data_IF_029471766707
#
_entry.id   IF_029471766707
#
_cell.length_a   1.000
_cell.length_b   1.000
_cell.length_c   1.000
_cell.angle_alpha   90.00
_cell.angle_beta   90.00
_cell.angle_gamma   90.00
#
_symmetry.space_group_name_H-M   'P 1'
#
loop_
_entity.id
_entity.type
_entity.pdbx_description
1 polymer ?
#
# COMPACT_ATOMS: atom_id res chain seq x y z
N UNK A 1 6.36 23.21 -14.87
CA UNK A 1 5.57 23.49 -13.86
C UNK A 1 5.51 22.69 -12.65
N UNK A 2 5.30 22.35 -11.36
CA UNK A 2 5.45 21.56 -10.11
C UNK A 2 4.01 21.36 -9.82
N UNK A 3 3.63 19.43 -9.91
CA UNK A 3 2.02 19.84 -9.77
C UNK A 3 2.35 18.84 -8.65
N UNK A 4 0.85 19.10 -7.67
CA UNK A 4 0.66 18.34 -6.15
C UNK A 4 -0.60 17.60 -6.25
N UNK A 5 -0.40 16.94 -4.56
CA UNK A 5 -1.36 15.98 -4.15
C UNK A 5 -1.32 15.85 -2.67
N UNK A 6 -2.40 15.26 -1.83
CA UNK A 6 -1.67 15.45 -0.73
C UNK A 6 -3.23 14.02 -0.75
N UNK A 7 -2.86 12.72 -0.15
CA UNK A 7 -3.31 12.02 0.07
C UNK A 7 -3.65 11.04 1.83
N UNK A 8 -4.56 10.74 1.75
CA UNK A 8 -4.64 9.80 3.51
C UNK A 8 -4.43 8.24 2.58
N UNK A 9 -3.12 7.61 2.97
CA UNK A 9 -2.74 6.14 3.34
C UNK A 9 -3.67 5.48 4.25
N UNK A 10 -5.13 4.87 3.76
CA UNK A 10 -5.57 4.07 5.23
C UNK A 10 -5.22 2.80 5.77
N UNK A 11 -4.81 3.02 6.75
CA UNK A 11 -4.60 1.70 7.44
C UNK A 11 -5.71 0.78 6.79
N UNK A 12 -5.19 -1.09 7.41
CA UNK A 12 -6.57 -2.14 7.33
C UNK A 12 -6.47 -2.84 7.98
N UNK A 13 -7.63 -3.82 8.84
CA UNK A 13 -7.71 -4.87 9.33
C UNK A 13 -7.78 -6.23 8.68
N UNK A 14 -7.51 -7.35 9.21
CA UNK A 14 -7.67 -8.92 8.95
C UNK A 14 -9.02 -9.15 9.94
N UNK A 15 -9.93 -8.59 9.66
CA UNK A 15 -11.59 -9.17 10.07
C UNK A 15 -11.54 -10.60 10.70
N UNK A 16 -10.91 -11.87 9.71
CA UNK A 16 -10.32 -12.67 10.32
C UNK A 16 -9.17 -13.28 8.91
N UNK A 17 -8.76 -14.19 9.57
CA UNK A 17 -7.57 -14.61 8.59
C UNK A 17 -7.45 -16.04 8.98
N UNK A 18 -7.42 -16.62 8.13
CA UNK A 18 -7.46 -18.77 8.21
C UNK A 18 -6.39 -18.77 7.19
N UNK A 19 -4.98 -19.31 7.47
CA UNK A 19 -4.09 -19.73 7.16
C UNK A 19 -4.36 -21.00 6.57
N UNK A 20 -4.08 -21.88 5.11
CA UNK A 20 -4.33 -22.90 4.64
C UNK A 20 -2.86 -23.44 4.21
N UNK A 21 -2.70 -24.34 3.30
CA UNK A 21 -2.08 -25.36 3.14
C UNK A 21 -0.77 -24.84 2.79
N UNK A 22 0.50 -24.95 2.53
CA UNK A 22 2.15 -24.48 2.46
C UNK A 22 1.72 -24.66 0.71
N UNK A 23 2.28 -23.79 -0.43
CA UNK A 23 2.15 -23.60 -1.43
C UNK A 23 3.02 -24.14 -2.34
N UNK A 24 3.41 -24.45 -3.45
CA UNK A 24 4.31 -24.90 -4.20
C UNK A 24 5.83 -23.58 -4.08
N UNK A 25 5.10 -22.47 -4.39
CA UNK A 25 5.89 -21.32 -4.36
C UNK A 25 6.27 -21.17 -2.89
N UNK A 26 6.35 -21.91 -1.82
CA UNK A 26 7.05 -22.11 -0.74
C UNK A 26 5.65 -20.63 0.49
N UNK A 27 5.04 -20.34 0.07
CA UNK A 27 4.02 -19.64 0.76
C UNK A 27 2.88 -20.10 1.03
N UNK A 28 2.10 -19.58 2.17
CA UNK A 28 0.52 -20.48 2.36
C UNK A 28 -0.31 -19.59 1.73
N UNK A 29 -1.71 -20.74 1.41
CA UNK A 29 -3.25 -20.11 0.75
C UNK A 29 -3.68 -19.34 1.91
N UNK A 30 -4.19 -18.45 1.94
CA UNK A 30 -4.56 -17.22 3.13
C UNK A 30 -6.12 -16.94 2.66
N UNK A 31 -7.20 -17.16 3.58
CA UNK A 31 -8.29 -16.85 3.32
C UNK A 31 -8.48 -15.07 4.34
N UNK A 32 -8.32 -14.19 3.76
CA UNK A 32 -8.69 -13.11 4.95
C UNK A 32 -10.10 -11.76 4.44
N UNK A 33 -10.48 -11.34 5.22
CA UNK A 33 -11.44 -10.28 5.35
C UNK A 33 -10.77 -9.29 5.13
N UNK A 34 -10.28 -8.31 4.81
CA UNK A 34 -9.71 -6.88 4.67
C UNK A 34 -10.72 -6.26 5.22
N UNK A 35 -10.65 -5.21 5.94
CA UNK A 35 -11.34 -4.21 6.23
C UNK A 35 -10.14 -2.50 6.36
N UNK A 36 -10.91 -1.46 5.58
CA UNK A 36 -9.85 -0.37 5.61
C UNK A 36 -10.53 0.48 7.17
N UNK A 37 -9.53 1.16 7.55
CA UNK A 37 -9.98 1.82 8.68
C UNK A 37 -9.73 3.12 8.88
N UNK A 38 -9.58 3.92 9.49
CA UNK A 38 -9.90 5.16 9.53
C UNK A 38 -8.70 6.06 9.70
N UNK A 39 -7.74 5.29 10.71
CA UNK A 39 -6.19 5.25 10.82
C UNK A 39 -5.60 5.72 9.55
N UNK A 40 -4.83 6.59 9.23
CA UNK A 40 -3.88 6.76 8.33
C UNK A 40 -3.11 7.69 8.01
N UNK A 41 -1.82 6.91 7.64
CA UNK A 41 -0.87 8.32 7.17
C UNK A 41 -0.92 9.29 6.15
N UNK A 42 -0.02 10.01 6.16
CA UNK A 42 -0.67 11.66 4.90
C UNK A 42 0.72 11.18 4.69
N UNK A 43 0.60 11.18 2.59
CA UNK A 43 1.64 11.38 1.96
C UNK A 43 1.27 12.82 1.05
N UNK A 44 2.25 13.38 0.87
CA UNK A 44 2.53 14.78 0.29
C UNK A 44 3.11 14.74 -0.95
N UNK A 45 2.70 14.98 -2.24
CA UNK A 45 3.17 14.47 -3.52
C UNK A 45 3.57 15.79 -4.17
N UNK A 46 4.69 16.04 -4.76
CA UNK A 46 5.15 16.79 -5.63
C UNK A 46 5.71 16.16 -6.97
N UNK A 47 5.43 16.48 -7.61
CA UNK A 47 5.75 15.68 -9.52
C UNK A 47 6.59 16.92 -10.40
N UNK A 48 7.90 17.28 -10.99
CA UNK A 48 7.76 18.07 -11.60
C UNK A 48 8.41 17.36 -12.70
N UNK A 49 7.70 17.09 -14.29
CA UNK A 49 8.70 16.46 -15.48
C UNK A 49 10.38 17.28 -15.54
N UNK A 50 11.12 16.28 -15.95
CA UNK A 50 12.47 16.59 -15.62
C UNK A 50 13.13 15.37 -16.84
N UNK A 51 14.48 15.59 -17.49
CA UNK A 51 15.08 15.05 -17.87
C UNK A 51 15.82 13.85 -17.48
N UNK A 52 15.72 13.85 -15.73
CA UNK A 52 16.55 12.79 -15.45
C UNK A 52 15.70 12.52 -14.13
N UNK A 53 15.38 11.12 -13.87
CA UNK A 53 14.63 10.89 -12.40
C UNK A 53 15.26 11.05 -11.45
N UNK A 54 14.32 12.04 -10.55
CA UNK A 54 15.60 12.08 -8.84
C UNK A 54 13.76 11.80 -8.16
N UNK A 55 14.26 11.16 -7.10
CA UNK A 55 13.48 10.52 -6.25
C UNK A 55 13.43 11.25 -4.75
N UNK A 56 12.90 11.87 -4.16
CA UNK A 56 13.27 12.19 -2.77
C UNK A 56 11.91 12.37 -1.62
N UNK A 57 12.34 11.41 -0.62
CA UNK A 57 11.48 10.81 0.20
C UNK A 57 11.64 11.71 1.89
N UNK A 58 11.51 12.86 2.26
CA UNK A 58 11.16 13.81 3.46
C UNK A 58 10.27 13.29 4.39
N UNK A 59 10.61 12.15 5.49
CA UNK A 59 9.85 12.17 6.43
C UNK A 59 10.76 11.36 7.29
N UNK A 60 10.18 11.40 8.56
CA UNK A 60 10.76 10.49 9.96
C UNK A 60 10.04 9.34 10.55
N UNK A 61 10.57 8.10 10.34
CA UNK A 61 11.57 7.77 10.87
C UNK A 61 12.23 7.47 9.33
N UNK A 62 13.86 7.49 8.78
CA UNK A 62 14.12 6.62 7.80
C UNK A 62 14.10 5.26 7.33
N UNK A 63 13.39 4.96 6.39
CA UNK A 63 12.72 3.80 6.33
C UNK A 63 13.30 2.94 5.18
N UNK A 64 14.22 1.87 5.79
CA UNK A 64 14.71 1.01 4.33
C UNK A 64 14.15 0.49 3.33
N UNK A 65 14.67 0.49 2.36
CA UNK A 65 13.55 -0.24 1.48
C UNK A 65 11.79 0.46 1.37
N UNK A 66 12.05 1.63 1.35
CA UNK A 66 10.73 2.49 1.20
C UNK A 66 10.18 2.30 -0.23
N UNK A 67 8.71 1.39 0.25
CA UNK A 67 7.52 0.97 -0.86
C UNK A 67 7.44 2.38 -1.78
N UNK A 68 7.52 3.40 -1.08
CA UNK A 68 7.09 4.67 -2.00
C UNK A 68 8.00 4.88 -3.14
N UNK A 69 9.46 4.64 -3.03
CA UNK A 69 10.68 4.67 -3.78
C UNK A 69 10.12 4.09 -4.74
N UNK A 70 9.75 2.49 -4.46
CA UNK A 70 10.00 1.61 -5.59
C UNK A 70 8.63 1.75 -6.28
N UNK A 71 7.64 1.82 -5.34
CA UNK A 71 6.23 2.14 -6.42
C UNK A 71 6.80 3.25 -7.43
N UNK A 72 6.94 4.67 -6.92
CA UNK A 72 7.39 5.84 -7.97
C UNK A 72 9.01 5.25 -9.04
N UNK A 73 9.54 4.67 -8.58
CA UNK A 73 10.43 4.00 -9.87
C UNK A 73 9.18 3.29 -10.79
N UNK A 74 9.17 1.93 -10.14
CA UNK A 74 8.48 1.10 -11.34
C UNK A 74 7.55 1.95 -11.51
N UNK A 75 6.14 2.60 -11.13
CA UNK A 75 5.71 3.02 -12.40
C UNK A 75 6.26 3.87 -13.18
N UNK A 76 7.30 4.89 -12.97
CA UNK A 76 7.91 5.90 -14.05
C UNK A 76 8.63 4.91 -15.02
N UNK A 77 9.29 3.78 -14.27
CA UNK A 77 9.82 2.73 -15.88
C UNK A 77 8.14 2.28 -17.04
N UNK A 78 7.60 1.77 -15.67
CA UNK A 78 6.67 1.74 -16.70
C UNK A 78 5.87 2.48 -17.61
N UNK A 79 5.53 3.89 -17.06
CA UNK A 79 5.16 4.96 -18.26
C UNK A 79 6.13 5.65 -18.75
N UNK A 80 7.32 4.96 -19.11
CA UNK A 80 8.39 5.70 -19.43
C UNK A 80 8.48 6.84 -19.71
N UNK A 81 8.46 7.77 -18.49
CA UNK A 81 8.56 8.97 -18.07
C UNK A 81 9.90 9.06 -17.53
N UNK A 82 10.68 10.45 -17.20
CA UNK A 82 11.18 11.16 -16.45
C UNK A 82 10.81 12.50 -15.64
N UNK A 83 10.77 11.82 -14.01
CA UNK A 83 10.67 13.09 -13.35
C UNK A 83 11.69 13.49 -11.92
N UNK A 84 11.20 14.76 -11.68
CA UNK A 84 11.75 14.85 -9.83
C UNK A 84 10.38 14.57 -9.71
N UNK A 85 10.58 13.40 -8.37
CA UNK A 85 9.33 13.39 -6.75
C UNK A 85 9.62 13.51 -6.38
N UNK A 86 8.91 14.44 -5.29
CA UNK A 86 9.40 14.67 -3.23
C UNK A 86 7.94 14.23 -3.25
N UNK A 87 8.08 13.19 -2.20
CA UNK A 87 7.75 12.57 -1.21
C UNK A 87 7.24 13.23 0.17
N UNK A 88 6.28 13.61 0.97
CA UNK A 88 6.49 13.89 2.09
C UNK A 88 5.77 13.18 2.85
N UNK A 89 5.97 12.27 3.68
CA UNK A 89 5.43 11.29 4.59
C UNK A 89 5.19 11.30 6.08
N UNK A 90 4.20 11.51 6.79
CA UNK A 90 3.83 11.65 8.00
C UNK A 90 3.32 10.16 8.27
N UNK A 91 4.01 9.43 8.71
CA UNK A 91 3.53 8.64 9.54
C UNK A 91 2.98 8.33 11.29
N UNK A 92 1.87 7.76 11.63
CA UNK A 92 0.80 7.33 11.90
C UNK A 92 0.87 5.91 12.34
N UNK A 93 0.57 5.64 11.31
CA UNK A 93 0.38 3.90 11.38
C UNK A 93 1.70 3.10 11.81
N UNK A 94 2.08 2.17 12.79
CA UNK A 94 2.89 1.70 13.46
C UNK A 94 3.48 0.73 12.76
N UNK A 95 5.13 0.96 12.09
CA UNK A 95 5.47 -0.07 11.31
C UNK A 95 5.35 -1.18 12.00
N UNK A 96 4.79 -2.51 11.23
CA UNK A 96 5.22 -3.87 11.23
C UNK A 96 3.77 -4.70 12.71
N UNK A 97 3.17 -3.02 12.89
CA UNK A 97 1.68 -3.66 13.25
C UNK A 97 0.77 -4.52 12.50
N UNK A 98 1.00 -5.47 11.38
CA UNK A 98 -0.02 -5.60 10.67
C UNK A 98 -1.10 -4.88 9.95
N UNK A 99 -0.78 -4.11 10.45
CA UNK A 99 -2.05 -2.54 9.46
C UNK A 99 -1.66 -2.21 8.50
N UNK A 100 -0.74 -2.48 7.39
CA UNK A 100 -0.23 -2.49 6.03
C UNK A 100 -0.43 -1.25 5.43
N UNK A 101 0.85 -0.25 6.49
CA UNK A 101 0.85 1.11 5.81
C UNK A 101 1.87 1.56 5.30
N UNK A 102 2.72 0.65 5.29
CA UNK A 102 3.60 0.67 3.80
C UNK A 102 3.39 -0.09 2.57
N UNK A 103 2.16 -0.77 2.56
CA UNK A 103 1.50 -0.90 1.44
C UNK A 103 0.57 0.29 0.61
N UNK A 104 -0.18 0.59 1.85
CA UNK A 104 -1.30 1.66 1.60
C UNK A 104 -0.33 2.74 0.85
N UNK A 105 0.66 3.51 1.69
CA UNK A 105 1.74 4.84 0.90
C UNK A 105 2.13 4.00 -0.67
N UNK A 106 2.14 2.49 -0.94
CA UNK A 106 2.68 2.51 -2.16
C UNK A 106 1.52 2.55 -2.70
N UNK A 107 0.48 2.27 -2.55
CA UNK A 107 -0.60 2.20 -3.45
C UNK A 107 -1.09 3.77 -3.60
N UNK A 108 -0.80 4.89 -2.65
CA UNK A 108 -1.16 5.94 -2.99
C UNK A 108 -0.47 6.92 -4.10
N UNK A 109 0.46 6.22 -3.66
CA UNK A 109 1.82 6.49 -4.93
C UNK A 109 1.27 5.98 -6.17
N UNK A 110 0.87 4.68 -6.35
CA UNK A 110 0.25 4.22 -7.87
C UNK A 110 -1.08 5.04 -8.22
N UNK A 111 -1.45 5.64 -7.48
CA UNK A 111 -3.21 6.66 -7.56
C UNK A 111 -2.63 7.52 -7.85
N UNK A 112 -1.96 8.49 -7.39
CA UNK A 112 -1.63 9.51 -7.51
C UNK A 112 -0.47 10.14 -8.76
N UNK A 113 0.55 9.49 -8.56
CA UNK A 113 1.48 9.40 -9.85
C UNK A 113 1.10 9.90 -11.36
N UNK A 114 0.17 8.76 -11.36
CA UNK A 114 0.03 8.61 -13.01
C UNK A 114 -1.24 10.09 -13.34
N UNK A 115 -2.08 10.60 -11.93
CA UNK A 115 -3.11 11.88 -12.25
C UNK A 115 -2.02 12.93 -12.32
N UNK A 116 -0.89 12.93 -11.57
CA UNK A 116 0.62 14.02 -11.68
C UNK A 116 0.99 14.02 -12.88
N UNK A 117 1.08 13.28 -13.41
CA UNK A 117 1.66 13.32 -14.59
C UNK A 117 1.25 13.34 -15.94
N UNK A 118 -0.28 13.26 -15.52
CA UNK A 118 -1.16 13.40 -16.98
C UNK A 118 -1.39 12.37 -17.71
N UNK A 119 -1.61 11.02 -17.01
CA UNK A 119 -1.74 10.03 -17.59
C UNK A 119 -3.02 9.25 -17.30
N UNK A 120 -3.47 8.22 -18.25
CA UNK A 120 -4.79 7.30 -18.15
C UNK A 120 -4.27 6.18 -18.02
N UNK A 121 -3.85 5.37 -16.77
CA UNK A 121 -3.62 4.31 -16.75
C UNK A 121 -4.76 3.35 -15.91
N UNK A 122 -4.60 1.68 -16.75
CA UNK A 122 -6.02 1.48 -16.38
C UNK A 122 -5.77 0.60 -15.18
N UNK A 123 -6.62 -0.01 -14.14
CA UNK A 123 -6.45 -0.26 -13.02
C UNK A 123 -5.76 -1.92 -12.95
N UNK A 124 -6.00 -2.74 -13.93
CA UNK A 124 -5.39 -4.00 -14.16
C UNK A 124 -3.60 -3.62 -14.53
N UNK A 125 -3.11 -2.43 -14.83
CA UNK A 125 -1.94 -2.09 -14.90
C UNK A 125 -1.05 -1.93 -13.46
N UNK A 126 -2.37 -1.25 -13.07
CA UNK A 126 -1.46 -0.54 -11.25
C UNK A 126 -1.79 -1.52 -10.74
N UNK A 127 -2.67 -2.64 -10.70
CA UNK A 127 -3.03 -3.95 -9.82
C UNK A 127 -1.93 -5.09 -10.26
N UNK A 128 -1.15 -4.92 -11.64
CA UNK A 128 0.00 -5.61 -11.47
C UNK A 128 1.16 -5.08 -10.79
N UNK A 129 1.61 -3.88 -11.04
CA UNK A 129 2.53 -3.18 -10.75
C UNK A 129 2.45 -3.40 -9.14
N UNK A 130 1.24 -2.94 -8.41
CA UNK A 130 1.09 -3.37 -7.05
C UNK A 130 1.05 -4.69 -6.40
N UNK A 131 0.59 -5.77 -6.95
CA UNK A 131 1.31 -7.27 -6.88
C UNK A 131 2.97 -7.63 -6.65
N UNK A 132 3.59 -6.93 -7.61
CA UNK A 132 5.24 -6.99 -7.44
C UNK A 132 5.63 -5.88 -6.26
N UNK A 133 5.08 -5.22 -5.70
CA UNK A 133 5.29 -4.56 -4.39
C UNK A 133 5.33 -4.98 -3.49
N UNK A 134 4.18 -5.82 -2.80
CA UNK A 134 3.78 -7.03 -1.81
C UNK A 134 2.44 -6.96 -1.96
N UNK A 135 1.95 -8.22 -1.40
CA UNK A 135 0.56 -9.23 -1.31
C UNK A 135 -0.32 -8.12 -1.34
N UNK A 136 -0.12 -7.44 -0.35
CA UNK A 136 -1.01 -6.80 0.52
C UNK A 136 -1.23 -5.09 -0.52
N UNK A 137 -0.38 -4.85 -0.86
CA UNK A 137 -0.68 -3.44 -1.66
C UNK A 137 -1.89 -3.48 -2.92
N UNK A 138 -2.46 -4.40 -3.84
CA UNK A 138 -3.53 -4.62 -4.51
C UNK A 138 -4.47 -3.79 -3.72
N UNK A 139 -4.82 -4.42 -2.37
CA UNK A 139 -5.81 -4.16 -1.69
C UNK A 139 -6.45 -2.36 -1.27
N UNK A 140 -5.11 -1.68 -1.11
CA UNK A 140 -5.11 -0.61 -1.24
C UNK A 140 -5.23 0.22 -2.24
N UNK A 141 -5.47 -0.35 -3.61
CA UNK A 141 -5.90 0.57 -4.94
C UNK A 141 -7.54 0.76 -4.92
N UNK A 142 -8.33 -0.13 -3.95
CA UNK A 142 -9.82 -0.65 -3.78
C UNK A 142 -9.83 0.33 -2.37
N UNK A 143 -9.58 -0.19 -1.45
CA UNK A 143 -10.24 -0.15 -0.07
C UNK A 143 -11.28 -0.74 0.17
N UNK A 144 -12.51 -0.32 1.22
CA UNK A 144 -13.37 -0.67 1.34
C UNK A 144 -13.49 -2.26 2.68
N UNK A 145 -14.01 -3.25 2.20
CA UNK A 145 -14.12 -4.61 3.10
C UNK A 145 -13.87 -5.34 1.76
N UNK A 146 -13.31 -6.70 1.61
CA UNK A 146 -13.07 -7.23 0.94
C UNK A 146 -12.17 -8.72 0.93
N UNK A 147 -12.99 -10.02 0.76
CA UNK A 147 -12.04 -11.03 0.65
C UNK A 147 -11.18 -11.11 -0.03
N UNK A 148 -9.80 -11.30 0.68
CA UNK A 148 -8.91 -11.99 -0.09
C UNK A 148 -8.28 -13.25 -0.24
N UNK A 149 -7.56 -13.87 -1.40
CA UNK A 149 -7.32 -15.30 -1.57
C UNK A 149 -6.27 -15.48 -2.10
N UNK A 150 -5.42 -16.70 -2.66
CA UNK A 150 -4.19 -16.72 -2.43
C UNK A 150 -2.94 -16.48 -1.48
N UNK A 151 -2.35 -15.21 -1.27
CA UNK A 151 -1.56 -14.86 -0.21
C UNK A 151 -2.15 -13.35 -0.15
N UNK A 152 -3.50 -12.94 -0.36
CA UNK A 152 -3.87 -11.94 -0.14
C UNK A 152 -4.52 -11.13 -1.51
N UNK A 153 -3.54 -11.09 -2.97
CA UNK A 153 -3.47 -10.29 -3.61
C UNK A 153 -4.76 -10.43 -4.65
N UNK A 154 -5.76 -11.42 -4.26
CA UNK A 154 -6.45 -11.87 -5.11
C UNK A 154 -8.07 -11.57 -4.43
N UNK A 155 -8.66 -10.27 -5.18
CA UNK A 155 -9.68 -9.93 -3.64
C UNK A 155 -11.27 -9.36 -4.62
N UNK A 156 -11.58 -9.77 -3.74
CA UNK A 156 -13.55 -10.12 -3.73
C UNK A 156 -14.13 -8.36 -3.45
N UNK A 157 -14.75 -7.70 -3.97
CA UNK A 157 -15.54 -6.55 -2.86
C UNK A 157 -16.46 -7.08 -2.37
N UNK A 158 -16.68 -6.83 -0.98
CA UNK A 158 -17.80 -7.37 0.05
C UNK A 158 -18.29 -6.02 0.43
N UNK A 159 -20.10 -6.17 0.49
CA UNK A 159 -20.61 -4.97 1.46
C UNK A 159 -19.90 -4.73 2.56
N UNK A 160 -20.05 -3.27 2.76
CA UNK A 160 -19.01 -1.90 3.89
C UNK A 160 -19.37 -3.42 5.30
N UNK A 161 -18.72 -3.38 5.64
CA UNK A 161 -18.52 -3.96 7.49
C UNK A 161 -19.15 -2.76 8.47
N UNK A 162 -20.46 -2.94 8.55
CA UNK A 162 -21.01 -2.10 9.53
C UNK A 162 -20.48 -2.04 10.92
N UNK A 163 -19.45 -1.18 11.20
CA UNK A 163 -19.48 -1.43 12.76
C UNK A 163 -20.97 -0.47 13.71
N UNK A 164 -21.16 -1.33 14.27
CA UNK A 164 -22.18 -1.19 15.61
C UNK A 164 -22.24 -0.28 16.32
N UNK A 165 -20.43 -0.19 16.81
CA UNK A 165 -19.93 0.97 17.86
C UNK A 165 -18.48 0.75 17.48
N UNK A 166 -18.18 2.49 17.80
CA UNK A 166 -16.63 2.58 18.00
C UNK A 166 -15.40 1.15 18.21
N UNK A 167 -15.00 1.11 17.81
CA UNK A 167 -13.65 -0.05 17.73
C UNK A 167 -12.30 0.42 18.13
N UNK A 168 -11.50 0.38 18.78
CA UNK A 168 -10.81 0.15 19.46
C UNK A 168 -9.47 -0.42 19.43
N UNK A 169 -8.31 -0.53 18.47
CA UNK A 169 -7.34 -0.92 18.01
C UNK A 169 -5.83 -0.78 19.17
N UNK A 170 -5.58 -1.85 19.68
CA UNK A 170 -4.32 -1.80 20.65
C UNK A 170 -3.06 -2.76 19.70
N UNK A 171 -2.19 -2.09 19.30
CA UNK A 171 -0.72 -2.13 18.93
C UNK A 171 0.38 -2.68 19.37
N UNK A 172 1.15 -3.23 20.36
CA UNK A 172 2.18 -3.69 21.18
C UNK A 172 3.17 -3.26 20.51
N UNK A 173 3.91 -2.57 20.94
CA UNK A 173 5.52 -1.87 20.35
C UNK A 173 6.35 -3.19 19.86
N UNK A 174 5.96 -4.32 19.85
CA UNK A 174 7.01 -5.43 19.26
C UNK A 174 6.45 -5.66 17.78
N UNK A 175 7.69 -5.57 16.93
CA UNK A 175 8.10 -5.98 15.07
C UNK A 175 8.29 -6.93 14.88
N UNK A 176 7.51 -7.74 13.96
CA UNK A 176 8.20 -8.61 13.46
C UNK A 176 7.06 -9.70 13.00
N UNK A 177 6.36 -9.39 11.58
CA UNK A 177 5.52 -10.38 10.68
C UNK A 177 5.91 -11.63 10.51
N UNK A 178 7.62 -11.59 9.88
CA UNK A 178 8.02 -13.10 9.97
C UNK A 178 7.90 -13.98 10.62
N UNK A 179 7.84 -14.09 11.76
CA UNK A 179 8.31 -15.20 12.85
C UNK A 179 6.75 -15.73 13.38
N UNK A 180 5.77 -15.20 13.00
CA UNK A 180 4.44 -15.49 13.17
C UNK A 180 3.86 -17.06 12.31
N UNK A 181 4.99 -17.27 11.13
CA UNK A 181 4.60 -18.30 10.40
C UNK A 181 5.60 -19.48 10.86
N UNK A 182 5.62 -19.93 11.69
CA UNK A 182 6.41 -21.42 11.99
C UNK A 182 5.88 -22.45 11.31
N UNK A 183 6.19 -23.11 10.93
CA UNK A 183 6.18 -25.08 9.85
C UNK A 183 5.11 -25.33 11.04
#
# INVERSE_FOLDING_TARGET
>A
MTRTASLQAFAKLNLGLRVLAKRADGYHELRTVFQTISLADKLGVEYTSSRKTEVTIDGTPHIPDNLVDRACRILLDELRITARVRFTLSKVIPAGAGLGGGSSDAAAVLLSLPVLAGKRVPMAVLSNLAARLGSDVPYFLHGGTALGLGRGEELYPLPEAKASSPSWIVSSSRHGRAKCFRP
#
